data_IF_940385605401
#
_entry.id   IF_940385605401
#
_cell.length_a   1.000
_cell.length_b   1.000
_cell.length_c   1.000
_cell.angle_alpha   90.00
_cell.angle_beta   90.00
_cell.angle_gamma   90.00
#
_symmetry.space_group_name_H-M   'P 1'
#
loop_
_entity.id
_entity.type
_entity.pdbx_description
1 polymer ?
#
# COMPACT_ATOMS: atom_id res chain seq x y z
N UNK A 1 7.42 17.82 9.24
CA UNK A 1 6.51 17.20 9.25
C UNK A 1 5.63 17.52 10.50
N UNK A 2 6.13 17.39 11.97
CA UNK A 2 5.45 17.85 13.55
C UNK A 2 5.19 19.44 12.96
N UNK A 3 6.48 20.42 12.62
CA UNK A 3 5.78 22.06 12.43
C UNK A 3 4.84 22.21 11.80
N UNK A 4 4.84 21.23 10.86
CA UNK A 4 3.73 21.54 9.93
C UNK A 4 1.75 21.10 10.29
N UNK A 5 2.38 20.32 11.04
CA UNK A 5 1.20 19.43 11.33
C UNK A 5 1.00 18.39 9.74
N UNK A 6 1.63 17.82 9.51
CA UNK A 6 1.93 16.62 8.51
C UNK A 6 2.46 15.25 9.06
N UNK A 7 1.84 14.07 8.14
CA UNK A 7 2.89 13.37 8.64
C UNK A 7 3.29 12.57 7.60
N UNK A 8 4.42 12.46 7.65
CA UNK A 8 5.57 11.64 6.82
C UNK A 8 5.11 10.40 6.48
N UNK A 9 5.17 9.40 5.21
CA UNK A 9 4.64 8.17 4.96
C UNK A 9 5.67 7.28 4.22
N UNK A 10 6.42 6.53 4.80
CA UNK A 10 7.79 6.37 4.36
C UNK A 10 7.25 4.59 3.15
N UNK A 11 7.51 4.77 1.99
CA UNK A 11 6.85 3.72 1.20
C UNK A 11 7.66 2.48 1.12
N UNK A 12 6.79 1.61 1.27
CA UNK A 12 8.00 -0.01 0.58
C UNK A 12 7.79 0.05 -0.67
N UNK A 13 9.25 0.33 -1.35
CA UNK A 13 9.19 0.41 -2.71
C UNK A 13 10.52 -0.05 -3.12
N UNK A 14 11.11 0.01 -4.68
CA UNK A 14 12.44 -0.38 -4.74
C UNK A 14 13.65 0.08 -4.40
N UNK A 15 14.66 -0.68 -4.20
CA UNK A 15 15.72 -0.51 -3.29
C UNK A 15 15.50 -0.22 -2.06
N UNK A 16 15.92 0.24 -0.83
CA UNK A 16 16.18 0.24 0.23
C UNK A 16 14.81 0.02 1.00
N UNK A 17 13.53 0.19 0.97
CA UNK A 17 12.72 -0.34 1.35
C UNK A 17 12.01 -1.67 0.58
N UNK A 18 12.76 -2.34 -0.26
CA UNK A 18 11.75 -3.30 -1.14
C UNK A 18 11.73 -4.19 -0.22
N UNK A 19 12.06 -4.59 1.29
CA UNK A 19 11.48 -5.75 1.81
C UNK A 19 11.20 -5.13 3.51
N UNK A 20 10.33 -5.45 3.99
CA UNK A 20 9.24 -5.17 5.21
C UNK A 20 10.91 -4.53 6.33
N UNK A 21 11.83 -5.73 6.40
CA UNK A 21 13.12 -5.48 7.07
C UNK A 21 13.94 -4.24 6.95
N UNK A 22 13.73 -3.39 5.66
CA UNK A 22 14.33 -2.69 5.01
C UNK A 22 13.67 -1.74 5.98
N UNK A 23 12.40 -1.34 5.06
CA UNK A 23 11.44 -0.40 5.43
C UNK A 23 11.25 -0.56 6.82
N UNK A 24 11.62 -1.03 7.43
CA UNK A 24 10.75 -0.79 9.44
C UNK A 24 12.23 -0.40 9.37
N UNK A 25 13.45 -0.90 9.10
CA UNK A 25 14.93 -0.30 9.93
C UNK A 25 15.07 1.37 9.75
N UNK A 26 14.34 1.24 8.61
CA UNK A 26 14.45 3.16 8.58
C UNK A 26 13.22 3.40 9.60
N UNK A 27 12.01 3.27 9.64
CA UNK A 27 10.90 4.17 10.18
C UNK A 27 11.80 3.80 11.70
N UNK A 28 11.62 2.38 12.49
CA UNK A 28 12.13 2.46 13.85
C UNK A 28 13.23 2.75 14.15
N UNK A 29 14.47 3.38 13.13
CA UNK A 29 15.46 4.05 13.80
C UNK A 29 14.92 5.66 14.16
N UNK A 30 13.96 6.06 13.70
CA UNK A 30 13.60 7.39 14.32
C UNK A 30 12.26 7.49 14.92
N UNK A 31 12.10 7.68 16.31
CA UNK A 31 11.35 7.85 17.25
C UNK A 31 10.50 9.06 17.16
N UNK A 32 9.64 9.16 16.07
CA UNK A 32 8.53 10.18 16.37
C UNK A 32 7.42 9.55 15.14
N UNK A 33 6.15 10.46 16.13
CA UNK A 33 4.61 9.68 15.30
C UNK A 33 4.68 10.64 14.51
N UNK A 34 4.97 11.30 13.82
CA UNK A 34 5.12 11.94 12.43
C UNK A 34 5.72 11.52 11.44
N UNK A 35 6.44 10.22 11.62
CA UNK A 35 6.53 9.26 10.23
C UNK A 35 6.02 8.24 10.33
N UNK A 36 5.59 7.56 9.54
CA UNK A 36 5.11 6.10 9.41
C UNK A 36 5.38 5.80 8.28
N UNK A 37 4.50 4.19 7.98
CA UNK A 37 4.34 3.56 6.46
C UNK A 37 3.62 3.85 6.12
N UNK A 38 3.81 4.11 4.41
CA UNK A 38 3.12 4.38 3.32
C UNK A 38 3.00 2.40 3.23
N UNK A 39 1.52 1.69 3.14
CA UNK A 39 1.76 0.99 2.40
C UNK A 39 1.38 0.57 1.23
N UNK A 40 2.05 0.09 0.29
CA UNK A 40 1.72 0.05 -1.13
C UNK A 40 1.39 -1.39 -1.05
N UNK A 41 0.19 -1.84 -1.67
CA UNK A 41 -0.22 -3.36 -1.87
C UNK A 41 0.42 -3.89 -3.14
N UNK A 42 1.25 -3.10 -3.87
CA UNK A 42 1.68 -4.04 -5.10
C UNK A 42 3.16 -3.39 -5.35
N UNK A 43 3.74 -3.50 -4.17
CA UNK A 43 5.12 -2.78 -4.44
C UNK A 43 6.32 -4.08 -3.83
N UNK A 44 5.47 -4.68 -3.37
CA UNK A 44 6.01 -6.54 -2.94
C UNK A 44 5.64 -7.62 -3.86
N UNK A 45 6.78 -7.71 -5.15
CA UNK A 45 6.52 -8.38 -6.38
C UNK A 45 6.43 -9.96 -6.08
N UNK A 46 6.46 -10.24 -5.40
CA UNK A 46 6.16 -11.95 -4.86
C UNK A 46 5.70 -12.18 -3.56
N UNK A 47 4.63 -13.04 -3.32
CA UNK A 47 3.85 -13.57 -2.30
C UNK A 47 3.65 -12.22 -0.98
N UNK A 48 2.97 -10.81 -1.48
CA UNK A 48 3.23 -9.53 -0.56
C UNK A 48 2.55 -9.63 0.61
N UNK A 49 1.80 -10.66 0.85
CA UNK A 49 0.60 -11.09 1.95
C UNK A 49 1.53 -11.25 3.85
N UNK A 50 2.45 -11.71 3.71
CA UNK A 50 2.87 -11.91 4.52
C UNK A 50 4.12 -10.42 5.23
N UNK A 51 4.53 -10.14 3.76
CA UNK A 51 5.32 -9.01 4.23
C UNK A 51 4.55 -7.78 4.34
N UNK A 52 3.07 -7.75 3.76
CA UNK A 52 2.17 -6.83 4.13
C UNK A 52 1.68 -6.66 5.75
N UNK A 53 1.54 -7.83 6.10
CA UNK A 53 1.35 -8.05 7.36
C UNK A 53 2.00 -7.63 8.39
N UNK A 54 3.56 -7.44 8.28
CA UNK A 54 4.11 -7.03 9.06
C UNK A 54 4.69 -5.82 9.31
N UNK A 55 4.18 -4.76 7.89
CA UNK A 55 4.32 -3.54 8.08
C UNK A 55 3.02 -2.82 8.46
N UNK A 56 1.21 -3.64 8.04
CA UNK A 56 0.49 -3.07 8.52
C UNK A 56 0.19 -2.51 10.03
N UNK A 57 0.63 -2.55 10.87
CA UNK A 57 0.51 -1.71 11.93
C UNK A 57 1.30 -0.28 11.99
N UNK A 58 2.26 -0.19 11.44
CA UNK A 58 2.77 1.37 11.53
C UNK A 58 2.17 2.08 9.66
N UNK A 59 1.16 1.12 9.36
CA UNK A 59 0.82 1.81 7.91
C UNK A 59 -0.43 3.13 8.34
N UNK A 60 0.53 3.89 8.04
CA UNK A 60 -0.53 5.37 8.52
C UNK A 60 -1.26 6.05 7.16
N UNK A 61 -0.89 5.27 5.86
CA UNK A 61 -1.35 5.63 4.56
C UNK A 61 -2.08 4.54 4.06
N UNK A 62 -2.38 3.96 3.00
CA UNK A 62 -2.45 2.62 2.29
C UNK A 62 -2.48 2.95 0.47
N UNK A 63 -1.47 3.07 -0.10
CA UNK A 63 -1.56 2.92 -1.67
C UNK A 63 -2.33 1.54 -2.43
N UNK A 64 -3.63 1.31 -2.89
CA UNK A 64 -3.99 0.16 -3.61
C UNK A 64 -4.02 0.56 -4.96
N UNK A 65 -2.56 -0.42 -5.48
CA UNK A 65 -1.98 -0.53 -6.83
C UNK A 65 -3.00 -1.82 -7.82
N UNK A 66 -3.25 -1.36 -8.81
CA UNK A 66 -4.14 -2.07 -9.82
C UNK A 66 -3.56 -1.63 -10.82
N UNK A 67 -3.82 -3.00 -11.58
CA UNK A 67 -3.36 -3.49 -13.30
C UNK A 67 -4.24 -3.75 -13.97
N UNK A 68 -5.62 -3.00 -14.37
CA UNK A 68 -5.83 -2.91 -15.20
C UNK A 68 -5.85 -2.68 -16.87
N UNK A 69 -5.51 -4.00 -18.08
CA UNK A 69 -4.71 -3.53 -19.53
C UNK A 69 -3.10 -4.06 -19.34
N UNK A 70 -2.84 -4.44 -17.98
CA UNK A 70 -1.42 -5.08 -17.31
C UNK A 70 -0.22 -3.85 -16.70
N UNK A 71 0.19 -4.02 -16.40
CA UNK A 71 1.07 -2.76 -15.57
C UNK A 71 2.40 -2.86 -16.83
N UNK A 72 2.72 -1.76 -16.22
CA UNK A 72 3.94 -0.81 -17.08
C UNK A 72 5.37 -1.91 -17.15
N UNK A 73 6.15 -2.06 -15.40
CA UNK A 73 7.51 -3.10 -15.56
C UNK A 73 6.60 -4.67 -15.21
N UNK A 74 5.39 -4.71 -15.06
CA UNK A 74 4.98 -6.22 -13.63
C UNK A 74 3.71 -5.74 -13.90
N UNK A 75 2.87 -7.27 -13.96
CA UNK A 75 1.45 -7.11 -13.44
C UNK A 75 1.30 -8.24 -11.95
N UNK A 76 0.66 -7.41 -11.04
CA UNK A 76 -0.11 -8.60 -10.01
C UNK A 76 -1.25 -8.48 -9.91
N UNK A 77 -1.38 -9.99 -9.80
CA UNK A 77 -3.01 -10.47 -9.20
C UNK A 77 -3.50 -10.39 -7.98
N UNK A 78 -3.76 -8.81 -7.11
CA UNK A 78 -3.75 -8.88 -5.77
C UNK A 78 -5.09 -9.40 -5.30
N UNK A 79 -5.54 -10.24 -4.45
CA UNK A 79 -6.09 -10.53 -3.33
C UNK A 79 -6.65 -9.25 -2.37
N UNK A 80 -7.25 -8.46 -3.12
CA UNK A 80 -7.51 -7.94 -1.94
C UNK A 80 -8.51 -7.75 -1.21
N UNK A 81 -9.32 -8.99 -0.99
CA UNK A 81 -10.26 -9.17 0.60
C UNK A 81 -9.23 -9.53 1.41
N UNK A 82 -8.09 -10.05 0.76
CA UNK A 82 -7.01 -10.89 1.80
C UNK A 82 -6.09 -9.85 2.16
N UNK A 83 -6.04 -8.63 1.65
CA UNK A 83 -5.40 -7.63 1.97
C UNK A 83 -6.67 -6.67 2.90
N UNK A 84 -7.51 -6.93 2.79
CA UNK A 84 -8.66 -5.89 4.01
C UNK A 84 -8.57 -6.85 5.37
N UNK A 85 -8.24 -8.45 5.12
CA UNK A 85 -8.11 -8.70 6.53
C UNK A 85 -7.11 -8.19 7.20
N UNK A 86 -5.95 -8.51 6.53
CA UNK A 86 -4.72 -7.75 7.19
C UNK A 86 -4.67 -6.32 7.59
N UNK A 87 -5.15 -5.44 6.77
CA UNK A 87 -5.64 -4.11 7.55
C UNK A 87 -6.27 -3.70 8.77
N UNK A 88 -7.36 -4.89 8.80
CA UNK A 88 -8.52 -4.64 9.59
C UNK A 88 -7.78 -5.41 10.73
N UNK A 89 -6.99 -6.61 10.70
CA UNK A 89 -6.56 -7.19 11.74
C UNK A 89 -5.28 -6.56 12.34
N UNK A 90 -4.97 -5.09 11.17
CA UNK A 90 -3.81 -4.25 11.96
C UNK A 90 -4.87 -2.82 12.67
N UNK A 91 -6.03 -3.18 13.24
CA UNK A 91 -6.91 -1.75 13.12
C UNK A 91 -6.67 -0.67 12.73
N UNK A 92 -6.45 -0.54 10.85
CA UNK A 92 -6.18 -0.03 10.37
C UNK A 92 -7.47 1.20 10.26
N UNK A 93 -7.11 2.37 10.14
CA UNK A 93 -8.23 3.26 10.26
C UNK A 93 -8.20 4.49 9.25
N UNK A 94 -6.80 4.29 8.32
CA UNK A 94 -6.62 5.59 7.69
C UNK A 94 -7.54 5.46 6.38
N UNK A 95 -6.94 5.83 5.61
CA UNK A 95 -7.48 6.18 3.82
C UNK A 95 -6.76 5.26 3.35
N UNK A 96 -7.72 4.32 2.47
CA UNK A 96 -7.44 4.07 0.98
C UNK A 96 -7.42 4.41 0.08
N UNK A 97 -6.25 4.88 -0.87
CA UNK A 97 -6.19 5.10 -2.11
C UNK A 97 -6.08 4.46 -3.26
N UNK A 98 -6.65 4.79 -4.15
CA UNK A 98 -6.57 3.99 -5.48
C UNK A 98 -5.12 4.25 -5.93
N UNK A 99 -4.36 3.29 -6.44
CA UNK A 99 -3.20 4.02 -7.25
C UNK A 99 -3.13 2.81 -8.35
N UNK A 100 -3.60 3.70 -9.69
CA UNK A 100 -3.68 2.91 -10.73
C UNK A 100 -2.57 2.84 -11.65
N UNK A 101 -1.85 2.00 -11.94
CA UNK A 101 -0.47 0.86 -12.58
C UNK A 101 -0.97 0.65 -13.96
N UNK A 102 -2.41 0.14 -14.42
CA UNK A 102 -2.46 -0.68 -15.75
C UNK A 102 -2.45 0.88 -17.19
N UNK A 103 -2.34 -0.63 -18.28
CA UNK A 103 -2.18 0.46 -19.23
C UNK A 103 -3.58 0.31 -19.93
N UNK A 104 -4.70 0.07 -19.24
CA UNK A 104 -5.78 0.32 -19.79
C UNK A 104 -6.55 1.82 -19.88
N UNK A 105 -7.24 2.36 -20.76
CA UNK A 105 -8.03 3.73 -20.33
C UNK A 105 -8.05 4.31 -19.15
N UNK A 106 -7.87 5.28 -18.42
CA UNK A 106 -7.84 5.64 -17.36
C UNK A 106 -9.64 5.76 -16.95
N UNK A 107 -10.32 6.12 -17.80
CA UNK A 107 -11.83 6.19 -17.89
C UNK A 107 -12.30 5.57 -17.55
N UNK A 108 -11.70 4.02 -17.90
CA UNK A 108 -12.42 2.70 -17.74
C UNK A 108 -11.92 1.86 -16.85
N UNK A 109 -10.20 1.77 -16.45
CA UNK A 109 -9.30 1.28 -15.51
C UNK A 109 -9.10 1.87 -14.70
N UNK A 110 -9.69 3.39 -13.90
CA UNK A 110 -9.86 3.14 -12.49
C UNK A 110 -11.38 3.35 -12.18
N UNK A 111 -12.22 3.50 -12.96
CA UNK A 111 -13.59 2.91 -12.03
C UNK A 111 -13.69 1.41 -12.02
N UNK A 112 -12.87 0.52 -12.75
CA UNK A 112 -13.01 -0.75 -11.95
C UNK A 112 -12.33 -1.09 -10.70
N UNK A 113 -11.24 -0.30 -10.88
CA UNK A 113 -10.31 -0.60 -9.54
C UNK A 113 -10.99 -0.06 -8.89
N UNK A 114 -12.12 1.34 -8.42
CA UNK A 114 -12.79 1.21 -7.37
C UNK A 114 -13.69 0.69 -7.01
N UNK A 115 -14.46 -0.34 -7.97
CA UNK A 115 -15.20 -1.22 -7.83
C UNK A 115 -15.04 -2.45 -6.98
N UNK A 116 -13.36 -2.66 -7.62
CA UNK A 116 -12.81 -3.92 -6.97
C UNK A 116 -12.41 -3.71 -5.08
N UNK A 117 -11.85 -1.98 -5.26
CA UNK A 117 -11.47 -1.84 -3.73
C UNK A 117 -12.70 -1.49 -3.33
N UNK A 118 -13.95 -1.02 -3.76
CA UNK A 118 -14.89 -0.68 -2.83
C UNK A 118 -15.48 -1.96 -2.29
N UNK A 119 -15.51 -3.34 -2.88
CA UNK A 119 -16.07 -4.18 -2.48
C UNK A 119 -15.47 -4.77 -1.87
N UNK A 120 -13.83 -5.03 -1.72
CA UNK A 120 -12.95 -5.73 -0.88
C UNK A 120 -13.00 -4.59 1.13
N UNK A 121 -13.48 -3.27 0.94
CA UNK A 121 -13.35 -2.70 1.54
C UNK A 121 -14.45 -2.01 2.76
N UNK A 122 -15.82 -1.93 1.74
CA UNK A 122 -16.90 -1.89 2.08
C UNK A 122 -17.36 -2.53 3.12
#
# INVERSE_FOLDING_TARGET
AEKASVVLALENHWGLTRTPEGLLRIVNAIDSPWLGVLMDTGNFLEDPYDKLEQIAAQAVFVQAKTYYGGGEWYTLDLDYPRIAQILKKANYQGYISLEFEGKEDANTGVPKSLELLRQAFS
#
